data_IF_586972512070
#
_entry.id   IF_586972512070
#
_cell.length_a   1.000
_cell.length_b   1.000
_cell.length_c   1.000
_cell.angle_alpha   90.00
_cell.angle_beta   90.00
_cell.angle_gamma   90.00
#
_symmetry.space_group_name_H-M   'P 1'
#
loop_
_entity.id
_entity.type
_entity.pdbx_description
1 polymer ?
#
# COMPACT_ATOMS: atom_id res chain seq x y z
N UNK A 1 15.38 19.94 7.46
CA UNK A 1 15.18 20.25 8.84
C UNK A 1 14.42 19.43 9.53
N UNK A 2 14.55 19.73 10.84
CA UNK A 2 13.77 18.72 11.67
C UNK A 2 12.19 18.81 11.67
N UNK A 3 12.00 19.91 11.70
CA UNK A 3 10.84 20.89 11.22
C UNK A 3 9.99 20.38 9.81
N UNK A 4 10.30 19.68 9.34
CA UNK A 4 9.81 19.89 8.07
C UNK A 4 9.05 17.52 8.25
N UNK A 5 9.18 17.07 9.10
CA UNK A 5 8.72 15.64 9.11
C UNK A 5 7.56 15.27 9.08
N UNK A 6 6.59 15.66 8.69
CA UNK A 6 5.43 15.57 7.98
C UNK A 6 5.37 15.28 6.87
N UNK A 7 6.20 15.94 6.07
CA UNK A 7 6.32 15.64 4.51
C UNK A 7 6.42 14.04 4.63
N UNK A 8 7.14 13.55 5.07
CA UNK A 8 7.53 12.31 5.06
C UNK A 8 5.91 11.12 4.56
N UNK A 9 4.81 12.04 5.69
CA UNK A 9 3.59 11.04 5.69
C UNK A 9 2.91 11.92 4.61
N UNK A 10 2.96 13.14 4.20
CA UNK A 10 1.41 13.80 3.76
C UNK A 10 1.95 13.84 2.11
N UNK A 11 2.26 13.61 1.12
CA UNK A 11 2.16 12.93 0.25
C UNK A 11 1.36 12.06 0.03
N UNK A 12 1.02 10.65 0.82
CA UNK A 12 -0.41 9.80 0.71
C UNK A 12 -1.47 10.77 0.87
N UNK A 13 -1.42 11.66 0.92
CA UNK A 13 -3.00 12.34 1.32
C UNK A 13 -3.34 13.31 -0.49
N UNK A 14 -2.03 13.17 -0.93
CA UNK A 14 -2.61 13.92 -2.30
C UNK A 14 -2.64 13.36 -3.47
N UNK A 15 -4.25 13.86 -4.33
CA UNK A 15 -4.66 13.04 -5.39
C UNK A 15 -4.28 14.20 -6.35
N UNK A 16 -4.08 13.73 -7.73
CA UNK A 16 -4.23 14.72 -8.23
C UNK A 16 -5.01 14.63 -9.74
N UNK A 17 -5.84 13.71 -9.85
CA UNK A 17 -7.54 13.37 -10.19
C UNK A 17 -8.59 12.80 -9.39
N UNK A 18 -9.88 12.61 -9.91
CA UNK A 18 -10.61 11.64 -9.18
C UNK A 18 -10.58 10.75 -9.31
N UNK A 19 -10.09 10.12 -10.37
CA UNK A 19 -10.06 8.78 -10.52
C UNK A 19 -9.33 8.18 -9.77
N UNK A 20 -7.74 8.67 -9.28
CA UNK A 20 -6.72 8.50 -8.15
C UNK A 20 -7.29 8.58 -7.24
N UNK A 21 -8.30 9.35 -6.33
CA UNK A 21 -8.80 9.58 -5.25
C UNK A 21 -9.67 8.38 -4.94
N UNK A 22 -10.77 7.97 -5.81
CA UNK A 22 -11.90 7.18 -6.12
C UNK A 22 -11.40 5.47 -6.01
N UNK A 23 -10.45 5.24 -6.63
CA UNK A 23 -9.45 4.00 -6.95
C UNK A 23 -9.26 3.39 -5.29
N UNK A 24 -8.28 4.25 -4.99
CA UNK A 24 -7.34 4.45 -3.96
C UNK A 24 -8.22 4.25 -2.72
N UNK A 25 -9.35 5.36 -2.40
CA UNK A 25 -10.39 5.18 -1.37
C UNK A 25 -11.32 3.73 -1.39
N UNK A 26 -11.50 3.40 -2.89
CA UNK A 26 -12.53 1.64 -2.99
C UNK A 26 -11.74 0.33 -2.19
N UNK A 27 -10.22 0.52 -2.40
CA UNK A 27 -9.62 -0.50 -1.67
C UNK A 27 -9.17 -0.06 -0.54
N UNK A 28 -9.09 1.05 0.08
CA UNK A 28 -8.48 1.56 0.95
C UNK A 28 -10.07 0.89 2.22
N UNK A 29 -11.18 1.28 1.68
CA UNK A 29 -12.46 0.37 1.87
C UNK A 29 -12.66 -0.83 1.95
N UNK A 30 -12.20 -1.38 0.92
CA UNK A 30 -12.88 -2.79 1.26
C UNK A 30 -11.84 -3.43 2.17
N UNK A 31 -10.11 -3.32 1.53
CA UNK A 31 -8.94 -4.12 2.02
C UNK A 31 -9.05 -3.50 3.21
N UNK A 32 -8.73 -2.17 3.45
CA UNK A 32 -8.51 -1.93 4.58
C UNK A 32 -9.92 -2.24 6.04
N UNK A 33 -10.91 -2.29 6.07
CA UNK A 33 -11.87 -2.54 6.77
C UNK A 33 -12.15 -4.29 7.01
N UNK A 34 -11.51 -4.97 6.56
CA UNK A 34 -11.23 -6.55 6.63
C UNK A 34 -10.71 -6.50 7.07
N UNK A 35 -8.92 -5.90 7.35
CA UNK A 35 -7.79 -6.16 8.20
C UNK A 35 -8.26 -5.43 9.56
N UNK A 36 -8.86 -4.40 9.67
CA UNK A 36 -9.45 -3.93 11.09
C UNK A 36 -10.68 -4.42 11.51
N UNK A 37 -11.81 -5.00 10.64
CA UNK A 37 -12.29 -6.12 11.41
C UNK A 37 -11.76 -7.28 12.11
N UNK A 38 -11.09 -7.76 11.57
CA UNK A 38 -10.01 -8.91 11.52
C UNK A 38 -8.87 -9.14 12.93
N UNK A 39 -8.43 -7.76 12.50
CA UNK A 39 -7.14 -7.58 13.78
C UNK A 39 -7.20 -6.14 14.04
N UNK A 40 -8.09 -5.13 14.19
CA UNK A 40 -8.32 -4.30 15.08
C UNK A 40 -7.63 -3.12 14.26
N UNK A 41 -7.99 -1.79 14.51
CA UNK A 41 -8.18 -0.57 14.06
C UNK A 41 -6.49 -0.36 14.25
N UNK A 42 -5.56 -0.67 15.38
CA UNK A 42 -4.43 -0.47 15.73
C UNK A 42 -3.44 -0.56 14.51
N UNK A 43 -3.74 -2.20 14.14
CA UNK A 43 -3.40 -2.85 13.52
C UNK A 43 -3.32 -2.31 11.73
N UNK A 44 -4.56 -2.00 11.56
CA UNK A 44 -4.32 -1.10 10.36
C UNK A 44 -3.84 0.38 10.30
N UNK A 45 -4.11 0.92 11.29
CA UNK A 45 -3.48 2.23 11.73
C UNK A 45 -1.70 2.15 11.58
N UNK A 46 -1.27 1.05 12.12
CA UNK A 46 0.37 0.84 11.76
C UNK A 46 0.73 0.44 10.75
N UNK A 47 0.13 -0.48 9.89
CA UNK A 47 0.10 -0.48 8.42
C UNK A 47 0.14 0.41 7.82
N UNK A 48 -0.93 1.49 7.70
CA UNK A 48 -1.02 2.93 6.58
C UNK A 48 0.10 3.35 7.00
N UNK A 49 0.39 3.92 8.80
CA UNK A 49 1.63 4.92 8.91
C UNK A 49 2.81 4.25 8.44
N UNK A 50 3.18 3.14 8.58
CA UNK A 50 4.56 2.95 8.27
C UNK A 50 4.23 2.13 6.51
N UNK A 51 3.47 1.72 6.28
CA UNK A 51 3.72 1.85 4.76
C UNK A 51 3.68 2.96 4.21
N UNK A 52 2.83 3.55 4.88
CA UNK A 52 2.87 5.13 4.00
C UNK A 52 4.14 5.68 4.25
N UNK A 53 5.03 5.99 5.16
CA UNK A 53 6.02 6.61 5.55
C UNK A 53 7.23 5.83 4.69
N UNK A 54 7.81 4.05 4.50
CA UNK A 54 8.22 3.45 3.81
C UNK A 54 8.50 3.96 2.22
N UNK A 55 6.62 3.74 1.46
CA UNK A 55 6.64 4.01 0.06
C UNK A 55 7.06 5.62 -0.11
N UNK A 56 6.93 6.64 0.73
CA UNK A 56 7.27 7.71 0.24
C UNK A 56 8.66 8.44 0.29
N UNK A 57 9.20 8.06 1.51
CA UNK A 57 10.97 7.82 1.50
C UNK A 57 11.29 7.27 0.43
N UNK A 58 11.08 5.99 0.34
CA UNK A 58 11.57 5.41 -1.31
C UNK A 58 11.81 6.04 -2.38
N UNK A 59 10.40 6.77 -2.65
CA UNK A 59 9.82 7.61 -3.97
C UNK A 59 10.45 8.71 -3.85
N UNK A 60 10.51 9.38 -3.18
CA UNK A 60 11.59 11.03 -2.56
C UNK A 60 12.88 10.23 -3.31
N UNK A 61 13.98 9.23 -2.40
CA UNK A 61 15.31 9.16 -2.63
C UNK A 61 15.88 8.48 -4.21
N UNK A 62 14.47 8.11 -4.82
CA UNK A 62 14.71 7.65 -6.42
C UNK A 62 14.57 8.66 -7.29
N UNK A 63 13.27 9.38 -6.63
CA UNK A 63 12.83 10.96 -7.67
C UNK A 63 12.66 12.15 -7.19
N UNK A 64 13.82 12.47 -6.02
CA UNK A 64 13.87 13.86 -5.27
C UNK A 64 12.87 15.30 -6.22
N UNK A 65 13.15 15.04 -7.11
CA UNK A 65 12.72 16.20 -8.15
C UNK A 65 11.47 16.51 -8.79
N UNK A 66 10.76 15.07 -8.59
CA UNK A 66 9.35 14.29 -9.02
C UNK A 66 8.16 15.03 -7.96
N UNK A 67 7.15 15.69 -8.13
CA UNK A 67 6.35 15.82 -7.68
C UNK A 67 5.43 14.44 -7.88
N UNK A 68 4.73 14.01 -6.45
CA UNK A 68 4.49 12.73 -6.28
C UNK A 68 3.42 13.14 -5.57
N UNK A 69 2.57 11.77 -5.33
CA UNK A 69 1.25 12.03 -3.66
C UNK A 69 0.44 10.79 -4.28
N UNK A 70 -0.29 10.30 -3.32
CA UNK A 70 -1.34 9.66 -3.91
C UNK A 70 -1.23 8.29 -2.68
N UNK A 71 -2.32 7.76 -2.22
CA UNK A 71 -2.18 6.75 -1.03
C UNK A 71 -2.24 5.19 -1.59
N UNK A 72 -1.75 5.03 -2.83
CA UNK A 72 -1.14 3.94 -3.70
C UNK A 72 -0.40 3.38 -3.11
N UNK A 73 0.76 3.47 -2.62
CA UNK A 73 2.03 2.92 -1.94
C UNK A 73 1.20 2.41 -0.83
N UNK A 74 0.52 3.08 0.08
CA UNK A 74 -0.14 1.89 1.15
C UNK A 74 -1.59 0.98 0.54
N UNK A 75 -2.24 1.18 -0.46
CA UNK A 75 -2.75 0.45 -1.20
C UNK A 75 -2.56 -0.73 -1.56
N UNK A 76 -1.14 -0.72 -2.16
CA UNK A 76 -0.42 -1.97 -2.69
C UNK A 76 0.26 -2.27 -1.35
N UNK A 77 0.49 -2.09 -0.16
CA UNK A 77 0.70 -2.59 1.25
C UNK A 77 -0.44 -3.12 1.49
N UNK A 78 -1.61 -2.48 1.93
CA UNK A 78 -2.79 -3.62 2.35
C UNK A 78 -3.07 -4.30 1.30
N UNK A 79 -2.89 -4.70 -0.09
CA UNK A 79 -3.16 -5.89 -1.10
C UNK A 79 -2.18 -6.85 -0.24
N UNK A 80 -1.11 -6.25 -0.40
CA UNK A 80 -0.02 -7.56 -0.29
C UNK A 80 -0.02 -7.78 1.28
N UNK A 81 -0.30 -7.18 2.05
CA UNK A 81 -0.11 -7.88 3.42
C UNK A 81 -1.66 -8.44 3.77
N UNK A 82 -2.97 -8.18 2.97
CA UNK A 82 -4.27 -9.39 3.56
C UNK A 82 -3.82 -10.40 2.47
N UNK A 83 -3.05 -10.17 1.19
CA UNK A 83 -2.85 -11.60 0.38
C UNK A 83 -1.95 -12.82 1.07
N UNK A 84 -1.15 -11.67 1.69
CA UNK A 84 0.23 -12.93 2.28
C UNK A 84 -0.18 -13.32 3.51
N UNK A 85 -0.86 -12.86 4.32
CA UNK A 85 -1.78 -13.31 5.41
C UNK A 85 -2.67 -14.43 5.70
N UNK A 86 -3.48 -13.99 4.63
CA UNK A 86 -5.11 -15.15 4.62
C UNK A 86 -4.26 -16.04 3.81
N UNK A 87 -2.80 -16.40 3.29
CA UNK A 87 -2.38 -17.69 3.07
C UNK A 87 -1.47 -18.33 3.76
N UNK A 88 -0.66 -17.56 4.98
CA UNK A 88 0.02 -17.96 5.85
C UNK A 88 -0.78 -18.43 7.07
N UNK A 89 -1.92 -17.76 7.22
CA UNK A 89 -2.82 -18.63 8.57
C UNK A 89 -3.88 -19.35 8.24
N UNK A 90 -3.82 -20.35 8.44
CA UNK A 90 -4.78 -21.56 7.94
C UNK A 90 -6.38 -21.12 8.41
N UNK A 91 -6.69 -20.23 9.44
CA UNK A 91 -8.18 -19.72 9.44
C UNK A 91 -8.23 -18.24 9.25
N UNK A 92 -7.81 -17.66 8.59
CA UNK A 92 -7.34 -16.35 8.45
C UNK A 92 -9.04 -16.26 7.28
N UNK A 93 -9.99 -15.08 7.88
CA UNK A 93 -11.10 -14.67 6.90
C UNK A 93 -10.27 -14.34 5.63
N UNK A 94 -10.81 -13.71 4.52
CA UNK A 94 -11.05 -14.04 3.23
C UNK A 94 -10.48 -12.04 3.15
N UNK A 95 -9.48 -11.52 3.43
CA UNK A 95 -8.81 -10.34 3.73
C UNK A 95 -8.82 -9.89 2.46
N UNK A 96 -8.36 -10.56 1.40
CA UNK A 96 -8.06 -9.79 -0.10
C UNK A 96 -8.61 -10.38 -1.33
N UNK A 97 -10.17 -10.15 -2.18
CA UNK A 97 -10.54 -11.05 -3.44
C UNK A 97 -9.09 -11.37 -4.10
N UNK A 98 -9.80 -12.93 -4.59
CA UNK A 98 -8.82 -13.36 -5.75
C UNK A 98 -9.09 -12.67 -6.71
N UNK A 99 -7.55 -12.65 -7.25
CA UNK A 99 -7.14 -11.38 -8.51
C UNK A 99 -6.98 -10.20 -8.09
N UNK A 100 -7.33 -10.11 -6.91
CA UNK A 100 -6.98 -7.99 -6.71
C UNK A 100 -5.24 -8.36 -6.72
N UNK A 101 -4.45 -9.25 -5.73
CA UNK A 101 -2.77 -9.17 -6.24
C UNK A 101 -2.37 -9.09 -7.72
N UNK A 102 -2.76 -9.81 -8.37
CA UNK A 102 -2.53 -10.16 -9.61
C UNK A 102 -2.57 -8.93 -10.45
N UNK A 103 -4.43 -8.31 -10.45
CA UNK A 103 -4.58 -6.99 -10.64
C UNK A 103 -3.73 -5.89 -10.65
N UNK A 104 -3.16 -5.60 -9.19
CA UNK A 104 -2.00 -5.00 -8.53
C UNK A 104 -1.05 -5.04 -9.02
N UNK A 105 -0.38 -6.55 -9.84
CA UNK A 105 0.83 -6.53 -10.31
C UNK A 105 0.70 -6.00 -11.75
N UNK A 106 -0.49 -6.69 -12.40
CA UNK A 106 -0.63 -6.39 -13.63
C UNK A 106 -0.39 -4.66 -13.84
N UNK A 107 -1.02 -3.99 -12.86
CA UNK A 107 -1.53 -1.72 -13.03
C UNK A 107 0.49 -2.01 -12.94
N UNK A 108 0.96 -2.39 -11.88
CA UNK A 108 2.14 -2.28 -12.11
C UNK A 108 3.13 -2.24 -13.35
N UNK A 109 2.94 -3.50 -13.92
CA UNK A 109 3.72 -3.41 -14.90
C UNK A 109 3.25 -2.19 -16.52
N UNK A 110 2.00 -1.71 -16.13
CA UNK A 110 1.13 -0.94 -16.92
C UNK A 110 1.83 0.36 -16.60
N UNK A 111 2.17 0.38 -15.65
CA UNK A 111 2.83 2.13 -14.89
C UNK A 111 4.67 2.05 -15.65
N UNK A 112 4.95 1.18 -15.37
CA UNK A 112 6.31 0.71 -16.21
C UNK A 112 6.40 1.11 -17.16
N UNK A 113 5.26 0.19 -17.98
CA UNK A 113 5.80 0.37 -19.52
C UNK A 113 5.42 1.78 -19.90
N UNK A 114 5.27 2.93 -19.16
CA UNK A 114 5.18 4.24 -19.58
C UNK A 114 3.73 4.65 -20.44
N UNK A 115 2.60 3.49 -20.40
CA UNK A 115 1.04 3.44 -20.96
C UNK A 115 0.39 4.32 -20.76
N UNK A 116 0.53 4.08 -19.20
CA UNK A 116 -0.15 5.16 -18.45
C UNK A 116 -0.54 6.32 -18.41
N UNK A 117 1.33 6.78 -18.03
CA UNK A 117 1.52 8.41 -18.20
C UNK A 117 1.51 8.66 -20.04
N UNK A 118 2.07 8.26 -21.03
CA UNK A 118 1.21 8.09 -22.52
C UNK A 118 -0.13 8.64 -22.73
N UNK A 119 -0.87 7.90 -21.64
CA UNK A 119 -2.64 8.14 -21.64
C UNK A 119 -3.11 9.13 -21.16
N UNK A 120 -2.09 10.28 -20.59
CA UNK A 120 -2.43 11.64 -19.60
C UNK A 120 -3.02 11.54 -18.45
N UNK A 121 -2.42 10.17 -17.64
CA UNK A 121 -2.48 9.98 -16.11
C UNK A 121 -1.60 10.52 -15.35
N UNK A 122 -0.77 11.02 -15.67
CA UNK A 122 0.27 11.82 -15.18
C UNK A 122 1.69 10.77 -14.83
N UNK A 123 2.50 11.38 -13.98
CA UNK A 123 3.63 10.39 -13.45
C UNK A 123 3.61 9.45 -12.60
N UNK A 124 3.61 8.28 -12.58
CA UNK A 124 3.39 7.26 -11.91
C UNK A 124 4.65 7.06 -10.89
N UNK A 125 4.33 7.29 -9.46
CA UNK A 125 5.03 6.80 -8.36
C UNK A 125 5.56 5.70 -7.91
N UNK A 126 5.84 5.01 -9.20
CA UNK A 126 6.44 3.32 -9.08
C UNK A 126 7.45 2.82 -8.40
N UNK A 127 7.70 3.60 -7.39
CA UNK A 127 9.00 3.60 -6.42
C UNK A 127 7.79 3.24 -4.92
N UNK A 128 7.11 3.76 -4.69
CA UNK A 128 6.05 4.09 -4.14
C UNK A 128 5.45 2.76 -3.64
N UNK A 129 4.96 2.25 -5.34
CA UNK A 129 4.18 0.99 -5.19
C UNK A 129 4.78 0.32 -4.99
N UNK A 130 6.45 -0.32 -5.65
CA UNK A 130 6.77 -1.36 -5.24
C UNK A 130 7.09 -1.40 -3.65
N UNK A 131 7.94 -0.44 -3.42
CA UNK A 131 8.38 -0.02 -1.54
C UNK A 131 6.71 -0.50 -0.40
N UNK A 132 5.38 0.34 -1.15
CA UNK A 132 4.57 -0.70 -0.48
C UNK A 132 4.04 -2.22 -0.51
N UNK A 133 4.42 -2.81 -1.47
CA UNK A 133 4.24 -3.92 -1.87
C UNK A 133 5.25 -4.31 -0.97
N UNK A 134 5.88 -4.66 -0.74
CA UNK A 134 7.28 -5.57 -0.01
C UNK A 134 7.49 -4.95 1.31
N UNK A 135 6.63 -3.82 1.97
CA UNK A 135 6.64 -3.20 3.31
C UNK A 135 5.21 -3.99 3.67
N UNK A 136 4.23 -4.47 2.87
CA UNK A 136 2.73 -5.05 2.99
C UNK A 136 3.26 -6.34 3.34
N UNK A 137 4.39 -6.75 2.56
CA UNK A 137 5.15 -8.52 2.58
C UNK A 137 5.37 -8.98 3.58
N UNK A 138 6.86 -7.70 3.79
CA UNK A 138 6.96 -7.98 5.25
C UNK A 138 6.49 -7.86 6.38
N UNK A 139 5.16 -6.71 6.53
CA UNK A 139 4.27 -7.03 7.88
C UNK A 139 3.64 -8.05 7.96
N UNK A 140 3.54 -8.57 6.85
CA UNK A 140 2.17 -9.86 6.57
C UNK A 140 3.19 -11.35 7.77
N UNK A 141 4.68 -11.12 6.84
CA UNK A 141 5.15 -12.55 7.67
C UNK A 141 5.54 -12.01 8.96
N UNK A 142 6.00 -10.74 9.64
CA UNK A 142 6.30 -10.57 11.10
C UNK A 142 4.60 -11.15 11.88
N UNK A 143 3.38 -10.47 11.03
CA UNK A 143 1.69 -10.46 12.08
C UNK A 143 2.15 -12.16 12.24
N UNK A 144 2.14 -13.14 11.28
CA UNK A 144 1.98 -14.27 11.33
C UNK A 144 3.18 -15.52 12.43
N UNK A 145 4.12 -14.36 12.20
CA UNK A 145 5.47 -14.84 13.21
C UNK A 145 4.67 -14.62 14.82
N UNK A 146 4.38 -13.15 14.76
CA UNK A 146 3.92 -13.14 16.29
C UNK A 146 3.20 -13.48 16.30
N UNK A 147 1.61 -13.99 15.94
CA UNK A 147 0.57 -15.23 16.01
C UNK A 147 0.86 -16.45 16.24
N UNK A 148 1.75 -16.99 16.15
CA UNK A 148 2.33 -18.36 16.18
C UNK A 148 3.03 -18.35 17.83
N UNK A 149 3.67 -17.30 18.21
CA UNK A 149 4.49 -17.12 19.14
C UNK A 149 3.31 -17.01 20.49
N UNK A 150 2.18 -16.42 19.97
CA UNK A 150 1.08 -16.08 21.09
C UNK A 150 0.11 -17.36 21.22
N UNK A 151 0.19 -18.28 20.48
CA UNK A 151 -0.66 -19.32 20.24
C UNK A 151 -2.21 -19.26 19.54
N UNK A 152 -1.93 -18.34 18.77
CA UNK A 152 -3.28 -17.61 18.08
C UNK A 152 -3.35 -18.72 16.60
#
# INVERSE_FOLDING_TARGET
SVEQLWRYWTPMFLHFSFSHILFNGLIMLDVGRRIEAEQGPVRLLCLVVFSGLISNVAQFMMSPDTLFGGLSGVVFALIAYGWLFQRLQKNSPYLVAPGLMVMALFWQVLCFSGIVTWAGMGNIANTAHIAGLLSGLLFAGLAVQISKRRGL
#
